data_IF_928292681359
#
_entry.id   IF_928292681359
#
_cell.length_a   1.000
_cell.length_b   1.000
_cell.length_c   1.000
_cell.angle_alpha   90.00
_cell.angle_beta   90.00
_cell.angle_gamma   90.00
#
_symmetry.space_group_name_H-M   'P 1'
#
loop_
_entity.id
_entity.type
_entity.pdbx_description
1 polymer ?
#
# COMPACT_ATOMS: atom_id res chain seq x y z
N UNK A 1 -0.29 15.26 17.98
CA UNK A 1 -1.60 14.79 16.67
C UNK A 1 -1.93 13.42 16.44
N UNK A 2 -3.12 13.11 16.22
CA UNK A 2 -3.53 11.86 16.13
C UNK A 2 -2.57 11.91 14.55
N UNK A 3 -2.59 11.19 13.82
CA UNK A 3 -2.31 10.49 12.95
C UNK A 3 -3.70 9.55 12.59
N UNK A 4 -4.24 10.59 11.70
CA UNK A 4 -5.40 9.74 11.01
C UNK A 4 -4.96 8.90 9.97
N UNK A 5 -5.17 7.51 10.74
CA UNK A 5 -4.67 6.72 9.58
C UNK A 5 -5.29 6.67 8.61
N UNK A 6 -5.10 6.28 7.49
CA UNK A 6 -5.96 7.07 6.12
C UNK A 6 -6.30 5.62 5.95
N UNK A 7 -8.11 5.41 6.09
CA UNK A 7 -8.44 4.04 5.82
C UNK A 7 -8.62 4.01 4.18
N UNK A 8 -7.97 2.57 4.12
CA UNK A 8 -8.02 1.90 2.41
C UNK A 8 -9.33 1.55 2.15
N UNK A 9 -9.64 1.78 1.34
CA UNK A 9 -11.10 1.46 0.32
C UNK A 9 -10.67 0.16 0.12
N UNK A 10 -11.95 -0.50 -0.38
CA UNK A 10 -11.91 -2.11 -0.29
C UNK A 10 -11.03 -2.32 -1.64
N UNK A 11 -11.39 -1.80 -3.15
CA UNK A 11 -9.97 -1.83 -3.79
C UNK A 11 -8.67 -1.79 -3.44
N UNK A 12 -8.03 -0.55 -2.80
CA UNK A 12 -6.91 -0.62 -2.21
C UNK A 12 -5.90 -1.93 -1.46
N UNK A 13 -7.27 -2.63 -0.52
CA UNK A 13 -6.37 -3.67 0.16
C UNK A 13 -6.90 -4.59 -0.90
N UNK A 14 -7.97 -4.71 -1.73
CA UNK A 14 -7.60 -5.95 -2.59
C UNK A 14 -6.13 -6.05 -3.74
N UNK A 15 -5.75 -4.74 -4.08
CA UNK A 15 -4.56 -4.29 -4.16
C UNK A 15 -3.34 -4.78 -3.63
N UNK A 16 -3.40 -4.20 -2.61
CA UNK A 16 -2.30 -4.93 -1.20
C UNK A 16 -2.15 -5.96 -1.43
N UNK A 17 -2.81 -6.80 -1.05
CA UNK A 17 -3.44 -8.25 -0.58
C UNK A 17 -2.76 -9.18 -1.96
N UNK A 18 -2.94 -8.63 -3.12
CA UNK A 18 -2.47 -9.44 -4.28
C UNK A 18 -0.88 -8.48 -4.05
N UNK A 19 -0.68 -7.59 -4.44
CA UNK A 19 1.15 -7.45 -4.16
C UNK A 19 1.97 -8.22 -2.79
N UNK A 20 1.52 -8.15 -1.71
CA UNK A 20 2.00 -8.83 -0.80
C UNK A 20 2.02 -10.52 -1.28
N UNK A 21 1.27 -10.99 -1.70
CA UNK A 21 1.06 -12.48 -2.47
C UNK A 21 2.28 -12.68 -3.07
N UNK A 22 2.09 -11.87 -4.18
CA UNK A 22 2.99 -12.04 -5.26
C UNK A 22 4.79 -11.87 -4.20
N UNK A 23 5.00 -10.87 -3.10
CA UNK A 23 6.03 -10.77 -2.55
C UNK A 23 6.33 -12.09 -1.89
N UNK A 24 5.56 -12.72 -1.11
CA UNK A 24 5.50 -14.26 -0.68
C UNK A 24 6.06 -14.84 -1.40
N UNK A 25 5.03 -14.97 -2.72
CA UNK A 25 6.08 -16.38 -4.03
C UNK A 25 7.37 -15.54 -4.21
N UNK A 26 7.34 -14.64 -4.67
CA UNK A 26 9.26 -14.42 -4.47
C UNK A 26 9.80 -14.37 -3.58
N UNK A 27 9.23 -14.33 -2.03
CA UNK A 27 10.44 -15.23 -1.10
C UNK A 27 10.47 -16.48 -0.81
N UNK A 28 9.75 -16.81 -1.39
CA UNK A 28 10.00 -18.94 -1.94
C UNK A 28 10.98 -18.90 -2.36
N UNK A 29 10.72 -18.11 -3.85
CA UNK A 29 11.80 -18.28 -4.81
C UNK A 29 13.38 -17.99 -4.53
N UNK A 30 14.13 -17.37 -3.72
CA UNK A 30 14.98 -16.86 -2.99
C UNK A 30 15.26 -15.21 -2.39
N UNK A 31 16.20 -15.06 -1.30
CA UNK A 31 16.26 -13.57 -1.14
C UNK A 31 16.79 -13.17 -2.26
N UNK A 32 17.98 -13.19 -3.43
CA UNK A 32 17.87 -12.57 -4.29
C UNK A 32 16.93 -12.03 -4.72
N UNK A 33 15.87 -12.60 -4.80
CA UNK A 33 14.65 -11.69 -5.88
C UNK A 33 14.39 -10.95 -5.25
N UNK A 34 14.18 -9.84 -6.46
CA UNK A 34 14.48 -8.55 -6.20
C UNK A 34 12.79 -7.84 -5.97
N UNK A 35 12.26 -7.43 -4.79
CA UNK A 35 10.82 -7.22 -4.32
C UNK A 35 10.68 -5.46 -4.78
N UNK A 36 11.53 -4.56 -5.05
CA UNK A 36 11.71 -3.21 -4.35
C UNK A 36 10.06 -2.70 -5.77
N UNK A 37 10.01 -3.03 -6.82
CA UNK A 37 8.80 -3.02 -7.47
C UNK A 37 7.95 -3.20 -6.68
N UNK A 38 7.99 -4.04 -6.18
CA UNK A 38 6.55 -4.75 -5.59
C UNK A 38 6.02 -3.75 -4.46
N UNK A 39 7.33 -3.09 -3.49
CA UNK A 39 7.24 -2.25 -2.52
C UNK A 39 6.96 -1.18 -2.54
N UNK A 40 7.58 -0.60 -3.71
CA UNK A 40 6.86 1.16 -4.77
C UNK A 40 5.54 0.90 -4.86
N UNK A 41 5.01 -0.03 -5.14
CA UNK A 41 3.90 0.04 -6.07
C UNK A 41 2.72 -0.01 -4.69
N UNK A 42 3.20 -0.64 -3.03
CA UNK A 42 2.30 -0.45 -1.90
C UNK A 42 2.29 0.81 -1.62
N UNK A 43 3.68 1.50 -1.29
CA UNK A 43 4.22 2.69 -1.31
C UNK A 43 2.86 3.33 -1.90
N UNK A 44 3.21 3.43 -3.18
CA UNK A 44 1.78 4.77 -3.94
C UNK A 44 0.40 4.36 -3.59
N UNK A 45 0.33 3.43 -3.05
CA UNK A 45 -1.31 3.32 -3.00
C UNK A 45 -1.50 3.79 -1.09
N UNK A 46 -0.58 3.81 -0.37
CA UNK A 46 -0.25 4.11 0.93
C UNK A 46 -0.20 5.84 0.75
N UNK A 47 0.17 6.38 0.16
CA UNK A 47 0.49 7.76 -0.82
C UNK A 47 -0.90 8.25 -1.09
N UNK A 48 -1.61 7.08 -1.87
CA UNK A 48 -2.84 7.80 -2.65
C UNK A 48 -4.21 7.93 -1.23
N UNK A 49 -3.95 6.84 -0.56
CA UNK A 49 -4.58 7.01 0.72
C UNK A 49 -4.65 7.62 1.78
N UNK A 50 -2.96 8.28 2.12
CA UNK A 50 -2.77 9.42 2.83
C UNK A 50 -3.31 10.66 2.14
N UNK A 51 -3.42 11.38 0.94
CA UNK A 51 -3.65 12.44 -0.08
C UNK A 51 -5.17 12.50 0.28
N UNK A 52 -5.59 11.17 -0.03
CA UNK A 52 -7.19 11.46 0.16
C UNK A 52 -7.67 11.64 1.15
N UNK A 53 -7.06 11.07 2.85
CA UNK A 53 -7.11 11.03 3.83
C UNK A 53 -7.03 12.98 3.91
N UNK A 54 -6.12 13.31 3.84
CA UNK A 54 -5.41 15.13 3.58
C UNK A 54 -7.00 15.62 3.45
N UNK A 55 -7.04 15.37 1.81
CA UNK A 55 -8.10 15.80 1.06
C UNK A 55 -9.32 16.19 1.87
N UNK A 56 -10.01 14.94 2.22
CA UNK A 56 -11.17 15.08 3.08
C UNK A 56 -10.86 15.50 4.62
N UNK A 57 -10.03 16.01 5.27
CA UNK A 57 -9.64 16.29 6.42
C UNK A 57 -9.63 17.94 6.37
N UNK A 58 -9.23 18.42 4.75
CA UNK A 58 -9.34 19.78 4.51
C UNK A 58 -10.82 20.23 4.30
N UNK A 59 -11.14 19.50 3.57
CA UNK A 59 -12.28 19.77 2.80
C UNK A 59 -13.77 19.68 3.84
N UNK A 60 -13.35 19.77 5.59
CA UNK A 60 -14.40 19.45 6.45
C UNK A 60 -14.04 20.65 7.25
#
# INVERSE_FOLDING_TARGET
MAAVEPQYTAAEKARITVLVARMCKRSVAGPDVHQADLVRRIDRIKEGARKRAEQAAKKK
#
